data_IF_337278138141
#
_entry.id   IF_337278138141
#
_cell.length_a   1.000
_cell.length_b   1.000
_cell.length_c   1.000
_cell.angle_alpha   90.00
_cell.angle_beta   90.00
_cell.angle_gamma   90.00
#
_symmetry.space_group_name_H-M   'P 1'
#
loop_
_entity.id
_entity.type
_entity.pdbx_description
1 polymer ?
#
# COMPACT_ATOMS: atom_id res chain seq x y z
N UNK A 1 -22.09 6.64 -6.06
CA UNK A 1 -20.73 6.51 -5.55
C UNK A 1 -20.46 5.44 -4.49
N UNK A 2 -19.41 4.68 -5.18
CA UNK A 2 -19.10 3.28 -4.19
C UNK A 2 -18.26 4.12 -3.05
N UNK A 3 -18.61 3.83 -1.85
CA UNK A 3 -17.94 3.83 -0.77
C UNK A 3 -16.53 3.00 -0.04
N UNK A 4 -15.55 3.42 -0.85
CA UNK A 4 -14.47 2.85 -0.19
C UNK A 4 -13.93 2.49 1.42
N UNK A 5 -13.80 1.84 1.36
CA UNK A 5 -13.16 2.06 3.02
C UNK A 5 -11.65 2.55 2.84
N UNK A 6 -11.42 3.04 3.73
CA UNK A 6 -10.00 3.91 4.28
C UNK A 6 -9.43 2.80 5.45
N UNK A 7 -8.28 2.46 4.55
CA UNK A 7 -7.27 1.50 5.29
C UNK A 7 -6.14 1.97 5.27
N UNK A 8 -4.95 1.28 6.40
CA UNK A 8 -3.81 2.12 6.56
C UNK A 8 -2.90 1.37 5.84
N UNK A 9 -1.81 2.12 5.17
CA UNK A 9 -0.20 1.25 4.84
C UNK A 9 0.15 0.87 5.89
N UNK A 10 0.60 -0.51 5.57
CA UNK A 10 1.38 -1.17 6.84
C UNK A 10 2.75 -0.54 6.92
N UNK A 11 3.07 0.38 5.53
CA UNK A 11 4.63 0.89 5.63
C UNK A 11 4.79 2.18 5.93
N UNK A 12 4.28 3.10 5.00
CA UNK A 12 4.47 4.45 5.59
C UNK A 12 3.27 4.95 6.41
N UNK A 13 1.65 4.08 6.71
CA UNK A 13 1.19 4.95 8.21
C UNK A 13 0.16 5.46 7.51
N UNK A 14 0.02 5.83 6.06
CA UNK A 14 -0.90 6.86 5.47
C UNK A 14 -2.29 6.22 5.26
N UNK A 15 -3.51 6.51 4.95
CA UNK A 15 -4.46 6.17 4.90
C UNK A 15 -4.94 6.20 3.53
N UNK A 16 -5.26 4.68 2.92
CA UNK A 16 -5.35 4.84 1.38
C UNK A 16 -7.16 4.49 1.19
N UNK A 17 -7.70 4.44 0.01
CA UNK A 17 -9.01 3.54 -0.28
C UNK A 17 -8.57 2.32 -0.49
N UNK A 18 -9.33 1.47 -0.34
CA UNK A 18 -8.88 -0.25 -0.12
C UNK A 18 -9.23 0.10 -1.98
N UNK A 19 -9.56 0.45 -2.58
CA UNK A 19 -9.39 0.09 -4.32
C UNK A 19 -8.04 0.54 -4.82
N UNK A 20 -7.31 1.22 -3.97
CA UNK A 20 -5.61 2.08 -4.38
C UNK A 20 -4.85 1.17 -3.12
N UNK A 21 -5.22 0.19 -2.74
CA UNK A 21 -4.28 -0.70 -1.62
C UNK A 21 -3.95 -2.29 -2.71
N UNK A 22 -3.09 -1.99 -2.02
CA UNK A 22 -2.08 -3.61 -2.62
C UNK A 22 -1.89 -4.66 -1.41
N UNK A 23 -1.50 -6.01 -1.50
CA UNK A 23 -0.80 -6.72 -0.33
C UNK A 23 -0.02 -7.10 -1.21
N UNK A 24 1.42 -6.80 -0.01
CA UNK A 24 2.70 -7.25 -0.30
C UNK A 24 3.13 -7.54 1.19
N UNK A 25 3.53 -9.30 0.94
CA UNK A 25 4.00 -10.17 1.82
C UNK A 25 3.26 -10.48 2.74
N UNK A 26 1.34 -10.65 2.55
CA UNK A 26 0.75 -10.74 3.39
C UNK A 26 -0.22 -9.21 4.11
N UNK A 27 0.93 -8.24 3.81
CA UNK A 27 0.32 -6.59 4.31
C UNK A 27 -0.30 -5.91 3.72
N UNK A 28 -1.00 -4.85 3.95
CA UNK A 28 -1.55 -3.96 3.19
C UNK A 28 -0.60 -2.74 3.02
N UNK A 29 -0.54 -2.25 1.49
CA UNK A 29 0.68 -1.27 1.31
C UNK A 29 -0.03 -0.42 0.58
N UNK A 30 0.22 1.01 0.01
CA UNK A 30 -0.44 1.62 -0.46
C UNK A 30 0.22 2.00 -1.84
N UNK A 31 -0.18 2.19 -3.32
CA UNK A 31 0.31 1.95 -4.32
C UNK A 31 1.90 2.33 -4.58
N UNK A 32 2.54 3.56 -3.68
CA UNK A 32 3.35 3.94 -3.68
C UNK A 32 4.70 3.26 -3.28
N UNK A 33 3.90 2.49 -1.99
CA UNK A 33 5.00 1.43 -1.16
C UNK A 33 5.13 0.41 -1.81
N UNK A 34 3.95 0.23 -2.55
CA UNK A 34 4.06 -1.55 -3.30
C UNK A 34 5.37 -1.72 -4.63
N UNK A 35 5.83 -2.25 -4.13
CA UNK A 35 7.09 -2.00 -5.04
C UNK A 35 8.24 -1.51 -5.19
N UNK A 36 8.65 -0.74 -3.68
CA UNK A 36 9.67 -0.50 -2.57
C UNK A 36 10.34 -2.08 -2.48
N UNK A 37 10.70 -2.25 -3.90
CA UNK A 37 12.03 -3.25 -4.01
C UNK A 37 13.17 -2.78 -4.09
N UNK A 38 14.00 -2.06 -2.70
CA UNK A 38 15.01 -1.84 -2.77
C UNK A 38 15.62 -3.05 -3.79
N UNK A 39 16.13 -2.90 -4.89
CA UNK A 39 16.75 -3.69 -5.50
C UNK A 39 18.12 -2.55 -5.47
N UNK A 40 18.78 -2.71 -4.46
CA UNK A 40 19.95 -1.80 -4.17
C UNK A 40 21.22 -2.19 -5.51
N UNK A 41 20.80 -1.42 -6.60
CA UNK A 41 21.99 -0.99 -7.39
C UNK A 41 22.58 -0.60 -6.63
N UNK A 42 23.76 -1.18 -5.92
CA UNK A 42 25.02 -0.91 -5.40
C UNK A 42 25.71 0.31 -6.37
#
# INVERSE_FOLDING_TARGET
ARIFRSIRCADCGETVAESRARVQEGKIVCIPCFEHYDRGWG
#
